data_IF_454850666603
#
_entry.id   IF_454850666603
#
_cell.length_a   1.000
_cell.length_b   1.000
_cell.length_c   1.000
_cell.angle_alpha   90.00
_cell.angle_beta   90.00
_cell.angle_gamma   90.00
#
_symmetry.space_group_name_H-M   'P 1'
#
loop_
_entity.id
_entity.type
_entity.pdbx_description
1 polymer ?
#
# COMPACT_ATOMS: atom_id res chain seq x y z
N UNK A 1 -16.74 -31.70 51.45
CA UNK A 1 -15.41 -31.97 52.02
C UNK A 1 -14.19 -31.81 50.74
N UNK A 2 -13.34 -31.29 51.77
CA UNK A 2 -12.23 -30.91 51.04
C UNK A 2 -10.99 -31.10 50.48
N UNK A 3 -10.88 -30.84 49.36
CA UNK A 3 -9.23 -31.09 48.47
C UNK A 3 -8.86 -30.09 47.99
N UNK A 4 -7.55 -29.60 48.27
CA UNK A 4 -6.40 -28.91 48.34
C UNK A 4 -6.32 -28.44 46.71
N UNK A 5 -5.78 -26.68 46.57
CA UNK A 5 -4.72 -26.40 45.79
C UNK A 5 -2.98 -27.25 45.54
N UNK A 6 -2.79 -27.24 44.01
CA UNK A 6 -1.43 -27.59 43.78
C UNK A 6 -0.73 -25.77 43.09
N UNK A 7 0.25 -25.42 43.27
CA UNK A 7 0.62 -24.03 42.64
C UNK A 7 1.38 -24.53 41.35
N UNK A 8 1.18 -23.43 40.36
CA UNK A 8 2.04 -23.27 39.63
C UNK A 8 3.02 -22.06 39.18
N UNK A 9 3.98 -22.77 38.69
CA UNK A 9 5.03 -21.94 38.56
C UNK A 9 5.36 -20.78 37.31
N UNK A 10 5.70 -19.68 37.17
CA UNK A 10 5.94 -19.25 35.98
C UNK A 10 7.26 -19.96 35.17
N UNK A 11 6.67 -19.90 34.51
CA UNK A 11 7.24 -20.32 32.87
C UNK A 11 7.95 -18.57 32.77
N UNK A 12 9.38 -18.79 32.25
CA UNK A 12 10.40 -18.01 32.08
C UNK A 12 9.98 -17.84 30.64
N UNK A 13 9.42 -16.43 30.14
CA UNK A 13 9.36 -15.90 28.86
C UNK A 13 10.52 -15.69 28.52
N UNK A 14 11.39 -16.32 27.45
CA UNK A 14 12.38 -16.00 26.69
C UNK A 14 12.27 -14.84 25.41
N UNK A 15 12.57 -13.76 26.01
CA UNK A 15 12.88 -12.58 24.86
C UNK A 15 13.33 -13.36 24.21
N UNK A 16 13.36 -13.77 22.52
CA UNK A 16 14.26 -13.59 21.35
C UNK A 16 14.31 -12.40 20.69
N UNK A 17 15.35 -11.88 21.42
CA UNK A 17 16.51 -10.89 21.08
C UNK A 17 17.26 -11.42 19.47
N UNK A 18 16.80 -10.94 18.21
CA UNK A 18 18.14 -11.42 17.29
C UNK A 18 19.58 -10.54 17.59
N UNK A 19 20.39 -11.33 17.31
CA UNK A 19 22.03 -10.96 17.37
C UNK A 19 22.11 -9.99 16.68
N UNK A 20 22.38 -8.76 16.32
CA UNK A 20 23.51 -8.52 14.85
C UNK A 20 24.56 -9.13 14.47
N UNK A 21 25.07 -9.51 13.17
CA UNK A 21 26.22 -10.26 12.84
C UNK A 21 26.16 -11.76 12.84
N UNK A 22 25.52 -12.11 11.99
CA UNK A 22 26.46 -13.56 11.50
C UNK A 22 26.29 -12.87 9.56
N UNK A 23 28.06 -13.85 9.21
CA UNK A 23 27.90 -13.52 7.57
C UNK A 23 27.44 -14.63 7.43
N UNK A 24 26.77 -14.08 5.76
CA UNK A 24 26.20 -14.45 4.68
C UNK A 24 26.59 -16.23 4.57
N UNK A 25 26.31 -17.64 4.63
CA UNK A 25 26.82 -18.72 4.73
C UNK A 25 25.00 -19.72 4.09
N UNK A 26 24.58 -19.96 2.90
CA UNK A 26 23.96 -20.70 2.90
C UNK A 26 22.23 -19.96 2.12
N UNK A 27 22.14 -20.36 1.13
CA UNK A 27 20.46 -19.84 1.00
C UNK A 27 19.76 -21.15 0.83
N UNK A 28 19.18 -21.31 2.05
CA UNK A 28 17.85 -22.00 2.35
C UNK A 28 16.70 -20.75 2.38
N UNK A 29 15.27 -20.85 1.41
CA UNK A 29 14.61 -20.26 1.64
C UNK A 29 13.94 -20.14 2.63
N UNK A 30 13.84 -19.05 3.50
CA UNK A 30 13.28 -18.78 4.94
C UNK A 30 11.53 -18.44 4.16
N UNK A 31 11.46 -18.98 3.71
CA UNK A 31 9.58 -19.13 3.42
C UNK A 31 8.80 -19.40 5.22
N UNK A 32 8.76 -18.01 5.79
CA UNK A 32 8.10 -18.26 7.55
C UNK A 32 7.00 -18.14 7.11
N UNK A 33 6.18 -19.67 6.87
CA UNK A 33 4.99 -20.23 6.94
C UNK A 33 4.26 -19.60 8.20
N UNK A 34 3.05 -19.94 8.36
CA UNK A 34 2.29 -18.79 9.34
C UNK A 34 2.36 -20.57 10.45
N UNK A 35 3.52 -21.08 11.53
CA UNK A 35 3.70 -21.74 12.04
C UNK A 35 2.84 -22.35 12.27
N UNK A 36 1.61 -22.18 13.10
CA UNK A 36 0.99 -22.88 13.60
C UNK A 36 -0.22 -23.40 12.99
N UNK A 37 -0.39 -23.49 11.98
CA UNK A 37 -0.99 -24.33 10.46
C UNK A 37 -0.50 -24.86 9.35
N UNK A 38 0.68 -25.15 9.48
CA UNK A 38 1.44 -25.69 8.29
C UNK A 38 0.88 -25.70 7.08
N UNK A 39 0.49 -23.86 6.58
CA UNK A 39 0.13 -23.79 5.44
C UNK A 39 1.02 -22.81 4.38
N UNK A 40 1.86 -23.11 3.59
CA UNK A 40 2.44 -22.13 2.72
C UNK A 40 1.75 -20.38 2.43
N UNK A 41 0.94 -20.06 3.13
CA UNK A 41 0.22 -18.93 3.04
C UNK A 41 0.86 -18.12 2.59
N UNK A 42 0.93 -17.08 1.03
CA UNK A 42 1.62 -16.41 0.88
C UNK A 42 1.37 -14.71 1.26
N UNK A 43 2.23 -14.04 1.75
CA UNK A 43 2.25 -12.81 2.06
C UNK A 43 2.90 -12.07 1.15
N UNK A 44 1.73 -11.07 0.93
CA UNK A 44 1.97 -9.62 0.33
C UNK A 44 2.12 -8.43 1.00
N UNK A 45 3.14 -7.92 1.12
CA UNK A 45 3.29 -6.39 2.11
C UNK A 45 2.97 -5.27 1.09
N UNK A 46 2.04 -4.24 1.26
CA UNK A 46 1.50 -3.25 1.10
C UNK A 46 2.31 -1.82 1.63
N UNK A 47 2.78 -1.12 0.96
CA UNK A 47 2.99 -0.10 1.66
C UNK A 47 2.38 1.49 1.29
N UNK A 48 1.73 2.27 1.57
CA UNK A 48 1.12 3.55 1.05
C UNK A 48 1.82 4.78 1.44
N UNK A 49 3.25 4.34 1.11
CA UNK A 49 4.41 5.78 2.10
C UNK A 49 4.23 6.56 0.71
N UNK A 50 4.39 6.28 -0.65
CA UNK A 50 4.30 6.74 -1.90
C UNK A 50 3.71 8.20 -1.64
N UNK A 51 1.87 8.07 -1.07
CA UNK A 51 1.04 9.09 -1.09
C UNK A 51 1.09 10.10 0.28
N UNK A 52 1.71 9.32 1.48
CA UNK A 52 1.23 9.55 2.74
C UNK A 52 1.72 10.47 3.21
N UNK A 53 0.93 11.32 4.02
CA UNK A 53 1.34 12.47 3.90
C UNK A 53 1.33 12.50 6.10
N UNK A 54 1.23 11.24 6.73
CA UNK A 54 1.02 11.76 8.27
C UNK A 54 1.62 10.18 8.96
N UNK A 55 2.33 10.40 9.83
CA UNK A 55 2.56 9.01 10.84
C UNK A 55 2.26 9.05 12.01
N UNK A 56 2.26 8.13 12.30
CA UNK A 56 0.84 7.69 13.68
C UNK A 56 2.46 8.34 15.44
N UNK A 57 3.46 7.56 15.27
CA UNK A 57 4.85 7.87 16.16
C UNK A 57 6.09 8.41 15.63
N UNK A 58 7.09 8.65 16.65
CA UNK A 58 8.62 9.21 16.44
C UNK A 58 9.32 7.86 16.85
N UNK A 59 8.66 6.72 16.91
CA UNK A 59 9.36 5.92 18.07
C UNK A 59 10.31 4.63 16.77
N UNK A 60 10.23 4.48 15.66
CA UNK A 60 11.35 4.18 14.78
C UNK A 60 12.16 4.51 14.44
N UNK A 61 13.17 4.17 14.21
CA UNK A 61 14.58 5.51 13.61
C UNK A 61 14.58 5.13 12.53
N UNK A 62 13.93 4.56 11.52
CA UNK A 62 13.96 3.87 10.17
C UNK A 62 12.94 5.06 9.75
N UNK A 63 11.80 5.35 10.04
CA UNK A 63 11.09 6.64 9.54
C UNK A 63 11.86 7.83 10.14
N UNK A 64 12.86 8.44 10.86
CA UNK A 64 12.87 9.86 11.10
C UNK A 64 13.56 10.33 10.04
N UNK A 65 14.20 9.90 9.11
CA UNK A 65 14.66 10.10 7.71
C UNK A 65 13.63 11.37 6.67
N UNK A 66 12.37 10.43 7.28
CA UNK A 66 10.98 10.84 6.26
C UNK A 66 10.16 11.94 7.28
N UNK A 67 10.82 11.96 8.82
CA UNK A 67 9.58 12.88 9.70
C UNK A 67 9.60 14.59 8.98
N UNK A 68 8.64 15.17 8.96
CA UNK A 68 8.87 16.60 8.61
C UNK A 68 8.76 17.60 10.26
N UNK A 69 9.24 18.36 10.41
CA UNK A 69 9.49 19.39 11.30
C UNK A 69 9.73 20.34 11.16
N UNK A 70 9.26 21.61 12.04
CA UNK A 70 9.30 22.93 11.89
C UNK A 70 10.64 23.08 11.96
N UNK A 71 11.04 24.25 11.34
CA UNK A 71 12.15 24.54 11.12
C UNK A 71 12.25 26.48 11.99
N UNK A 72 11.55 26.85 11.89
CA UNK A 72 10.59 28.18 12.83
C UNK A 72 10.73 28.43 14.38
N UNK A 73 11.55 28.95 15.08
CA UNK A 73 11.41 29.01 16.34
C UNK A 73 10.76 29.84 17.33
N UNK A 74 10.45 30.46 16.20
CA UNK A 74 9.20 31.52 16.48
C UNK A 74 7.57 31.26 17.00
N UNK A 75 7.46 30.15 16.04
CA UNK A 75 5.72 29.40 16.96
C UNK A 75 5.85 28.62 17.30
N UNK A 76 4.53 28.53 18.12
CA UNK A 76 3.98 27.99 19.43
C UNK A 76 3.82 26.70 18.05
N UNK A 77 3.41 25.53 19.36
CA UNK A 77 2.73 24.11 18.61
C UNK A 77 1.51 24.90 17.93
N UNK A 78 1.04 23.94 17.03
CA UNK A 78 0.25 23.91 16.40
C UNK A 78 -0.93 23.92 17.03
N UNK A 79 -0.60 22.38 17.78
CA UNK A 79 -2.01 21.92 18.68
C UNK A 79 -2.78 23.04 19.23
N UNK A 80 -1.88 23.94 20.20
CA UNK A 80 -1.87 24.88 21.03
C UNK A 80 -2.74 26.36 20.35
N UNK A 81 -2.12 26.37 19.28
CA UNK A 81 -2.92 27.83 18.39
C UNK A 81 -4.05 27.18 17.88
N UNK A 82 -4.48 25.81 17.78
CA UNK A 82 -5.87 25.67 17.18
C UNK A 82 -6.78 25.44 18.29
N UNK A 83 -6.26 24.69 19.60
CA UNK A 83 -7.23 24.93 20.50
C UNK A 83 -7.39 26.07 21.18
N UNK A 84 -6.79 27.11 21.15
CA UNK A 84 -6.88 28.40 21.44
C UNK A 84 -7.87 28.94 20.57
N UNK A 85 -7.21 28.74 18.78
CA UNK A 85 -8.56 29.34 18.08
C UNK A 85 -9.83 28.67 18.06
N UNK A 86 -10.73 27.58 18.60
CA UNK A 86 -11.39 26.99 18.56
C UNK A 86 -12.01 27.44 20.15
N UNK A 87 -11.44 27.90 21.07
CA UNK A 87 -12.26 28.91 21.93
C UNK A 87 -12.23 30.02 21.98
N UNK A 88 -11.98 30.77 21.42
CA UNK A 88 -11.91 31.66 20.58
C UNK A 88 -13.52 31.71 19.65
N UNK A 89 -13.83 31.02 19.19
CA UNK A 89 -14.89 30.86 18.83
C UNK A 89 -14.74 30.39 17.28
N UNK A 90 -13.78 30.27 16.92
CA UNK A 90 -12.96 29.22 15.14
C UNK A 90 -13.70 28.55 14.59
N UNK A 91 -14.31 28.28 13.73
CA UNK A 91 -14.50 26.86 13.58
C UNK A 91 -14.45 26.40 11.83
N UNK A 92 -14.66 25.24 11.32
CA UNK A 92 -14.74 24.90 9.96
C UNK A 92 -13.78 25.49 8.71
N UNK A 93 -13.77 26.09 8.31
CA UNK A 93 -12.89 27.09 6.95
C UNK A 93 -12.21 27.86 7.66
N UNK A 94 -12.19 29.04 8.95
CA UNK A 94 -11.69 29.52 9.61
C UNK A 94 -10.28 28.76 10.82
N UNK A 95 -10.45 27.68 11.22
CA UNK A 95 -9.81 26.85 11.71
C UNK A 95 -8.86 26.03 10.57
N UNK A 96 -9.32 25.50 9.59
CA UNK A 96 -8.48 25.38 8.57
C UNK A 96 -7.21 26.34 8.47
N UNK A 97 -7.83 27.83 7.84
CA UNK A 97 -7.00 28.89 7.75
C UNK A 97 -5.96 28.82 8.73
N UNK A 98 -6.23 28.80 9.73
CA UNK A 98 -5.13 29.17 11.25
C UNK A 98 -4.46 27.59 10.72
N UNK A 99 -4.71 26.51 10.39
CA UNK A 99 -3.48 25.26 10.43
C UNK A 99 -2.55 25.82 9.12
N UNK A 100 -3.40 26.37 8.10
CA UNK A 100 -2.46 26.47 6.71
C UNK A 100 -1.36 27.20 7.06
N UNK A 101 -1.85 28.55 7.51
CA UNK A 101 -1.34 29.71 8.02
C UNK A 101 0.23 29.40 9.26
N UNK A 102 0.04 28.24 9.96
CA UNK A 102 0.89 28.00 10.63
C UNK A 102 2.18 27.29 9.76
N UNK A 103 1.22 26.18 8.83
CA UNK A 103 2.38 25.33 7.94
C UNK A 103 3.22 25.92 7.45
N UNK A 104 2.40 27.12 6.32
CA UNK A 104 3.37 27.97 5.62
C UNK A 104 4.26 28.59 6.26
N UNK A 105 4.56 29.08 7.82
CA UNK A 105 5.14 30.29 8.84
C UNK A 105 6.18 28.91 9.17
N UNK A 106 5.83 27.71 8.93
CA UNK A 106 6.98 26.41 9.60
C UNK A 106 7.88 26.52 9.12
N UNK A 107 7.88 26.51 7.94
CA UNK A 107 8.93 26.06 6.89
C UNK A 107 9.45 24.36 7.18
N UNK A 108 8.50 24.04 7.20
CA UNK A 108 8.43 22.21 7.10
C UNK A 108 9.60 21.58 6.73
N UNK A 109 10.32 20.95 7.24
CA UNK A 109 12.07 20.17 6.20
C UNK A 109 12.41 19.00 6.62
N UNK A 110 12.66 18.26 6.30
CA UNK A 110 13.30 17.03 6.76
C UNK A 110 14.66 17.30 7.42
N UNK A 111 14.72 16.55 8.86
CA UNK A 111 15.93 17.27 9.50
C UNK A 111 17.30 17.36 8.50
N UNK A 112 17.35 16.20 8.16
CA UNK A 112 18.37 16.62 6.95
C UNK A 112 18.74 17.18 6.09
N UNK A 113 18.06 18.02 5.34
CA UNK A 113 17.74 19.14 4.66
C UNK A 113 18.08 20.17 5.19
N UNK A 114 17.10 20.31 6.20
CA UNK A 114 17.46 21.54 7.61
C UNK A 114 19.14 21.67 7.84
N UNK A 115 19.68 20.39 7.72
CA UNK A 115 21.48 20.55 8.23
C UNK A 115 21.80 21.25 7.13
N UNK A 116 21.54 20.53 5.46
CA UNK A 116 22.43 20.52 4.34
C UNK A 116 22.31 22.25 4.31
N UNK A 117 20.61 23.15 4.88
CA UNK A 117 20.75 23.94 4.23
C UNK A 117 21.54 25.23 5.71
N UNK A 118 21.61 24.78 6.53
CA UNK A 118 22.36 25.08 7.76
C UNK A 118 24.15 25.03 7.53
N UNK A 119 24.46 24.22 6.70
CA UNK A 119 26.13 24.68 6.21
C UNK A 119 25.95 26.01 5.28
N UNK A 120 24.96 25.86 4.16
CA UNK A 120 24.95 26.74 3.59
C UNK A 120 24.52 27.69 3.57
N UNK A 121 24.38 28.34 4.93
CA UNK A 121 24.25 29.69 5.49
C UNK A 121 25.51 29.41 6.77
N UNK A 122 26.34 29.46 6.90
CA UNK A 122 27.42 28.95 8.18
C UNK A 122 28.39 29.72 7.65
N UNK A 123 28.19 31.29 8.54
CA UNK A 123 29.19 31.90 8.01
C UNK A 123 30.59 31.68 8.53
N UNK A 124 31.39 30.68 8.87
CA UNK A 124 32.57 30.12 9.41
C UNK A 124 32.76 28.90 8.50
N UNK A 125 32.28 28.76 7.57
CA UNK A 125 32.31 27.42 6.38
C UNK A 125 32.40 28.04 5.23
N UNK A 126 33.89 27.83 4.86
CA UNK A 126 34.26 28.45 3.52
C UNK A 126 33.20 28.04 2.53
N UNK A 127 33.27 28.81 1.39
CA UNK A 127 32.37 28.13 -0.11
C UNK A 127 32.52 26.63 -0.88
N UNK A 128 34.29 26.66 -0.73
CA UNK A 128 34.55 25.47 -1.18
C UNK A 128 34.71 24.07 -0.09
N UNK A 129 34.17 24.55 1.29
CA UNK A 129 33.92 23.25 2.55
C UNK A 129 32.81 22.98 2.20
N UNK A 130 32.33 23.90 1.94
CA UNK A 130 30.57 23.86 2.14
C UNK A 130 30.21 22.15 1.22
N UNK A 131 30.29 21.61 0.20
CA UNK A 131 29.73 20.70 -0.69
C UNK A 131 30.37 19.48 0.06
N UNK A 132 32.00 19.17 0.39
CA UNK A 132 32.45 17.95 0.93
C UNK A 132 31.56 17.65 2.47
N UNK A 133 31.07 19.19 3.25
CA UNK A 133 30.62 18.30 4.98
C UNK A 133 29.58 18.21 4.10
N UNK A 134 28.44 18.78 3.38
CA UNK A 134 26.68 18.52 2.60
C UNK A 134 27.76 16.63 2.79
N UNK A 135 28.25 16.18 1.80
CA UNK A 135 28.46 14.74 1.75
C UNK A 135 28.63 14.02 2.85
N UNK A 136 29.95 14.48 3.46
CA UNK A 136 29.87 13.74 4.50
C UNK A 136 28.77 13.63 5.53
N UNK A 137 27.93 14.81 5.68
CA UNK A 137 26.71 14.44 7.00
C UNK A 137 25.94 13.16 5.90
N UNK A 138 25.76 13.60 4.76
CA UNK A 138 24.81 12.72 4.02
C UNK A 138 25.03 11.02 4.25
N UNK A 139 26.21 10.90 3.90
CA UNK A 139 27.03 9.42 3.93
C UNK A 139 26.46 9.10 5.43
N UNK A 140 27.10 9.52 6.08
CA UNK A 140 27.36 9.31 7.52
C UNK A 140 26.29 9.37 8.52
N UNK A 141 25.06 10.21 8.04
CA UNK A 141 23.57 10.38 8.68
C UNK A 141 22.60 8.88 8.18
N UNK A 142 22.98 8.25 6.59
CA UNK A 142 22.31 7.32 6.41
C UNK A 142 21.74 6.26 7.34
N UNK A 143 20.44 6.36 7.82
CA UNK A 143 20.02 4.64 8.90
C UNK A 143 20.02 5.04 9.58
N UNK A 144 20.68 6.76 10.30
CA UNK A 144 21.11 6.81 11.29
C UNK A 144 19.63 7.17 12.15
N UNK A 145 19.45 7.05 13.94
CA UNK A 145 18.67 7.44 14.54
C UNK A 145 18.35 9.24 13.99
N UNK A 146 17.27 9.95 14.38
CA UNK A 146 17.27 11.59 14.81
C UNK A 146 18.70 12.05 15.79
N UNK A 147 18.30 11.10 17.29
CA UNK A 147 19.42 12.01 18.19
C UNK A 147 20.77 11.79 17.45
N UNK A 148 21.72 10.50 16.74
CA UNK A 148 23.01 10.06 16.02
C UNK A 148 22.78 11.59 15.21
N UNK A 149 22.34 11.35 13.99
CA UNK A 149 22.06 12.21 13.07
C UNK A 149 22.00 13.75 13.42
N UNK A 150 21.42 14.33 15.22
CA UNK A 150 21.93 15.50 15.08
C UNK A 150 23.02 15.70 16.26
N UNK A 151 23.83 14.80 16.99
CA UNK A 151 25.07 14.70 17.25
C UNK A 151 25.85 14.56 16.05
N UNK A 152 25.65 14.33 14.75
CA UNK A 152 26.29 14.46 13.76
C UNK A 152 26.66 15.88 13.39
N UNK A 153 25.54 16.53 13.41
CA UNK A 153 25.21 17.44 12.47
C UNK A 153 25.65 18.80 13.55
N UNK A 154 26.02 18.86 14.97
CA UNK A 154 26.54 19.18 15.84
C UNK A 154 27.79 19.31 16.15
N UNK A 155 28.53 18.15 15.65
CA UNK A 155 29.69 17.76 15.28
C UNK A 155 30.09 18.49 14.37
N UNK A 156 30.07 18.82 13.02
CA UNK A 156 30.15 19.06 12.02
C UNK A 156 30.06 20.49 12.07
N UNK A 157 29.23 21.11 12.86
CA UNK A 157 28.86 22.87 12.59
C UNK A 157 29.05 23.13 13.58
N UNK A 158 29.60 22.79 14.84
CA UNK A 158 29.83 23.20 16.13
C UNK A 158 28.85 24.42 16.58
N UNK A 159 27.64 23.71 16.34
CA UNK A 159 26.27 24.43 16.95
C UNK A 159 24.87 23.89 16.30
N UNK A 160 24.06 24.21 17.78
CA UNK A 160 22.76 23.06 17.24
C UNK A 160 21.55 23.61 16.29
N UNK A 161 21.36 22.78 15.19
CA UNK A 161 20.00 23.18 14.71
C UNK A 161 18.35 23.04 15.42
N UNK A 162 17.65 24.17 14.93
CA UNK A 162 16.37 24.37 15.50
C UNK A 162 15.29 23.41 14.53
N UNK A 163 14.96 22.60 15.27
CA UNK A 163 14.31 21.33 14.07
C UNK A 163 13.34 20.70 15.69
N UNK A 164 11.91 21.02 15.51
CA UNK A 164 10.88 20.36 16.42
C UNK A 164 9.91 19.89 15.63
N UNK A 165 9.61 18.35 15.32
CA UNK A 165 8.57 17.61 14.55
C UNK A 165 7.54 17.31 15.28
N UNK A 166 7.59 17.65 17.30
CA UNK A 166 6.38 17.89 17.37
C UNK A 166 5.53 19.06 17.60
N UNK A 167 5.65 20.33 17.31
CA UNK A 167 5.44 21.88 17.01
C UNK A 167 4.27 21.00 15.95
N UNK A 168 4.27 20.53 14.78
CA UNK A 168 3.43 20.23 14.00
C UNK A 168 2.12 19.60 13.71
N UNK A 169 2.41 18.42 14.37
CA UNK A 169 1.83 17.89 14.81
C UNK A 169 0.11 17.78 14.96
N UNK A 170 -0.96 17.30 14.35
CA UNK A 170 -2.11 17.15 14.00
C UNK A 170 -3.11 17.44 15.31
N UNK A 171 -4.04 17.20 15.34
CA UNK A 171 -4.72 17.79 16.86
C UNK A 171 -5.13 15.84 17.19
N UNK A 172 -5.33 15.07 16.16
CA UNK A 172 -5.16 13.38 17.16
C UNK A 172 -3.94 13.03 17.25
N UNK A 173 -2.34 13.95 17.09
CA UNK A 173 -1.23 13.65 17.48
C UNK A 173 -0.87 12.79 16.55
N UNK A 174 -0.90 13.00 15.05
CA UNK A 174 -0.17 12.32 14.38
C UNK A 174 1.12 13.68 13.78
N UNK A 175 2.49 12.94 13.38
CA UNK A 175 3.57 13.85 13.03
C UNK A 175 3.68 13.87 11.40
N UNK A 176 3.42 14.92 11.22
CA UNK A 176 4.12 15.10 9.28
C UNK A 176 4.77 13.95 8.46
N UNK A 177 4.64 13.23 7.89
CA UNK A 177 5.44 12.49 7.23
C UNK A 177 5.49 13.03 5.34
N UNK A 178 6.93 13.21 5.03
CA UNK A 178 7.26 13.40 3.82
C UNK A 178 7.07 12.00 3.08
N UNK A 179 5.83 11.57 2.29
CA UNK A 179 5.84 10.58 1.49
C UNK A 179 6.78 10.09 0.47
N UNK A 180 6.59 9.46 -0.64
CA UNK A 180 7.11 9.84 -1.77
C UNK A 180 7.62 7.52 -2.21
N UNK A 181 8.10 8.09 -3.12
CA UNK A 181 9.09 6.99 -3.74
C UNK A 181 10.13 6.33 -2.98
N UNK A 182 10.91 7.01 -2.35
CA UNK A 182 12.14 7.17 -1.79
C UNK A 182 11.55 6.08 -0.14
N UNK A 183 10.64 6.99 0.57
CA UNK A 183 10.35 6.50 1.80
C UNK A 183 9.11 5.32 1.05
N UNK A 184 8.73 4.93 0.27
CA UNK A 184 7.96 3.36 0.12
C UNK A 184 9.25 2.59 -0.52
N UNK A 185 10.51 2.82 -0.84
CA UNK A 185 11.58 1.63 -0.85
C UNK A 185 12.41 1.09 0.56
N UNK A 186 12.58 2.26 1.58
CA UNK A 186 12.96 2.44 2.31
C UNK A 186 11.96 1.37 3.47
N UNK A 187 10.71 1.30 3.40
CA UNK A 187 9.65 0.41 4.22
C UNK A 187 9.88 -0.79 3.30
N UNK A 188 9.92 -0.75 1.88
CA UNK A 188 9.85 -2.11 1.24
C UNK A 188 10.72 -2.74 1.49
N UNK A 189 11.80 -2.38 1.47
CA UNK A 189 13.05 -3.40 1.87
C UNK A 189 13.17 -3.62 3.31
N UNK A 190 12.91 -2.86 4.50
CA UNK A 190 12.40 -3.61 5.73
C UNK A 190 11.58 -4.52 5.52
N UNK A 191 10.14 -4.30 4.90
CA UNK A 191 9.22 -5.65 4.38
C UNK A 191 9.46 -6.98 4.27
N UNK A 192 10.89 -6.60 3.54
CA UNK A 192 11.04 -7.83 2.29
C UNK A 192 11.55 -9.00 2.86
N UNK A 193 12.11 -9.00 4.11
CA UNK A 193 12.65 -10.42 5.10
C UNK A 193 11.36 -11.17 5.18
N UNK A 194 10.28 -10.50 5.43
CA UNK A 194 8.79 -11.08 6.52
C UNK A 194 8.08 -11.21 5.08
N UNK A 195 7.62 -11.18 3.88
CA UNK A 195 6.91 -11.23 2.44
C UNK A 195 6.99 -11.53 1.64
N UNK A 196 6.49 -12.37 0.70
CA UNK A 196 7.03 -13.67 -0.37
C UNK A 196 6.66 -12.41 -1.65
N UNK A 197 5.96 -11.47 -1.29
CA UNK A 197 6.21 -9.92 -2.34
C UNK A 197 5.99 -8.73 -1.97
N UNK A 198 6.31 -7.33 -2.43
CA UNK A 198 5.93 -5.80 -2.00
C UNK A 198 5.43 -5.58 -3.14
N UNK A 199 4.06 -5.13 -2.75
CA UNK A 199 3.55 -3.70 -3.52
C UNK A 199 3.62 -2.50 -2.52
N UNK A 200 3.96 -0.95 -3.71
CA UNK A 200 3.92 -0.15 -3.59
C UNK A 200 2.76 0.60 -3.84
N UNK A 201 1.74 0.87 -3.21
CA UNK A 201 0.78 1.88 -3.96
C UNK A 201 0.82 2.88 -4.34
N UNK A 202 0.49 3.19 -5.65
CA UNK A 202 0.68 4.38 -6.66
C UNK A 202 -0.33 5.53 -7.53
N UNK A 203 -0.27 6.70 -7.23
CA UNK A 203 -1.29 7.80 -8.24
C UNK A 203 -1.81 7.51 -9.21
N UNK A 204 -0.89 7.35 -9.57
CA UNK A 204 -0.38 7.43 -11.40
C UNK A 204 -0.13 5.83 -12.06
N UNK A 205 -0.37 5.79 -13.31
CA UNK A 205 0.20 4.14 -13.83
C UNK A 205 1.67 4.92 -14.31
N UNK A 206 2.90 5.10 -13.98
CA UNK A 206 3.77 5.96 -14.19
C UNK A 206 4.88 4.53 -14.08
N UNK A 207 5.06 4.58 -15.15
CA UNK A 207 6.25 3.16 -15.51
C UNK A 207 7.75 3.53 -15.13
N UNK A 208 8.24 5.09 -14.77
CA UNK A 208 9.26 5.25 -14.23
C UNK A 208 9.38 5.11 -13.05
N UNK A 209 8.26 5.43 -12.11
CA UNK A 209 8.55 5.27 -10.90
C UNK A 209 8.01 4.20 -10.54
N UNK A 210 7.60 3.25 -11.19
CA UNK A 210 7.73 1.85 -10.82
C UNK A 210 9.14 1.43 -11.11
N UNK A 211 9.41 1.54 -12.09
CA UNK A 211 11.25 0.92 -11.99
C UNK A 211 12.16 1.81 -11.24
N UNK A 212 12.01 2.63 -10.83
CA UNK A 212 12.49 3.35 -9.67
C UNK A 212 11.90 2.84 -8.22
N UNK A 213 11.26 2.41 -7.85
CA UNK A 213 10.60 1.21 -6.96
C UNK A 213 11.71 -0.33 -7.32
N UNK A 214 11.25 -0.50 -8.33
CA UNK A 214 11.87 -1.75 -8.40
C UNK A 214 13.26 -1.92 -8.19
N UNK A 215 14.03 -1.31 -9.05
CA UNK A 215 15.54 -0.94 -8.69
C UNK A 215 16.10 -0.62 -7.11
N UNK A 216 14.98 0.20 -6.67
CA UNK A 216 15.26 0.45 -5.68
C UNK A 216 15.63 -0.47 -4.40
N UNK A 217 14.48 -1.84 -4.64
CA UNK A 217 13.98 -2.39 -3.60
C UNK A 217 14.92 -4.07 -3.97
N UNK A 218 15.29 -4.35 -5.73
CA UNK A 218 16.11 -5.26 -5.78
C UNK A 218 17.47 -5.23 -5.51
N UNK A 219 18.29 -3.41 -5.37
CA UNK A 219 19.31 -3.47 -4.95
C UNK A 219 19.77 -3.80 -3.76
N UNK A 220 18.88 -4.33 -2.65
CA UNK A 220 18.43 -4.88 -1.43
C UNK A 220 18.19 -6.41 -1.77
N UNK A 221 17.48 -6.42 -1.98
CA UNK A 221 16.77 -8.26 -2.40
C UNK A 221 16.28 -8.20 -3.93
N UNK A 222 17.64 -8.76 -4.43
CA UNK A 222 17.52 -9.41 -5.76
C UNK A 222 16.55 -9.81 -6.95
N UNK A 223 15.69 -10.88 -5.71
CA UNK A 223 15.04 -11.86 -6.54
C UNK A 223 13.63 -11.46 -5.47
N UNK A 224 13.31 -10.29 -5.42
CA UNK A 224 11.98 -9.75 -4.70
C UNK A 224 10.81 -9.88 -5.31
N UNK A 225 9.46 -10.31 -5.53
CA UNK A 225 8.83 -10.58 -6.26
C UNK A 225 8.21 -8.91 -5.43
N UNK A 226 7.57 -8.55 -6.84
CA UNK A 226 6.78 -7.07 -6.91
C UNK A 226 5.39 -7.22 -6.94
N UNK A 227 4.67 -7.08 -6.55
CA UNK A 227 3.14 -7.05 -7.14
C UNK A 227 2.49 -5.42 -7.57
N UNK A 228 1.57 -5.02 -8.43
CA UNK A 228 1.52 -4.08 -9.80
C UNK A 228 0.07 -3.77 -8.95
N UNK A 229 -0.80 -3.01 -8.69
CA UNK A 229 -2.64 -2.68 -8.30
C UNK A 229 -2.64 -1.63 -9.96
N UNK A 230 -2.72 -2.51 -10.80
CA UNK A 230 -3.71 -1.68 -12.16
C UNK A 230 -5.03 -1.28 -11.94
N UNK A 231 -4.64 0.45 -11.21
CA UNK A 231 -5.80 0.80 -10.48
C UNK A 231 -6.95 1.90 -11.31
N UNK A 232 -8.40 1.42 -11.56
CA UNK A 232 -9.56 1.57 -12.22
C UNK A 232 -9.44 3.03 -11.98
N UNK A 233 -8.61 3.99 -10.88
CA UNK A 233 -9.01 4.77 -10.09
C UNK A 233 -8.12 5.86 -10.87
N UNK A 234 -7.33 5.31 -12.14
CA UNK A 234 -6.70 5.93 -13.18
C UNK A 234 -7.41 6.22 -14.15
N UNK A 235 -7.42 7.68 -15.03
CA UNK A 235 -7.90 7.78 -16.29
C UNK A 235 -7.06 6.63 -17.00
N UNK A 236 -7.13 5.55 -17.70
CA UNK A 236 -5.90 5.27 -18.72
C UNK A 236 -6.43 5.65 -19.42
N UNK A 237 -7.34 6.54 -20.26
CA UNK A 237 -7.35 6.83 -21.79
C UNK A 237 -6.54 8.64 -21.77
N UNK A 238 -6.52 8.88 -20.53
CA UNK A 238 -5.26 10.12 -20.47
C UNK A 238 -4.15 10.13 -19.93
N UNK A 239 -4.03 9.21 -19.58
CA UNK A 239 -2.33 8.59 -18.31
C UNK A 239 -1.67 7.79 -19.71
N UNK A 240 -1.95 7.29 -20.99
CA UNK A 240 -0.96 6.56 -21.88
C UNK A 240 -2.01 6.36 -22.76
N UNK A 241 -1.41 6.09 -24.13
CA UNK A 241 -1.96 5.83 -25.27
C UNK A 241 -2.47 4.16 -25.63
N UNK A 242 -3.10 3.75 -26.65
CA UNK A 242 -3.72 2.42 -26.33
C UNK A 242 -2.57 1.60 -26.74
N UNK A 243 -1.66 1.49 -27.20
CA UNK A 243 -0.20 0.68 -27.54
C UNK A 243 0.39 0.73 -26.59
N UNK A 244 0.60 1.93 -25.61
CA UNK A 244 1.23 1.88 -24.14
C UNK A 244 0.34 0.97 -23.01
N UNK A 245 -0.73 1.02 -23.12
CA UNK A 245 -2.06 0.36 -22.62
C UNK A 245 -1.54 -1.12 -22.66
N UNK A 246 -1.30 -1.74 -24.42
CA UNK A 246 -1.36 -3.26 -24.44
C UNK A 246 0.08 -3.48 -23.73
N UNK A 247 1.06 -2.96 -23.52
CA UNK A 247 2.51 -3.40 -23.45
C UNK A 247 2.41 -3.12 -21.80
N UNK A 248 1.84 -2.05 -21.13
CA UNK A 248 2.17 -1.75 -19.88
C UNK A 248 2.53 -2.81 -18.90
N UNK A 249 1.74 -3.91 -18.91
CA UNK A 249 1.40 -5.32 -17.96
C UNK A 249 2.71 -5.76 -18.33
N UNK A 250 2.94 -6.05 -19.45
CA UNK A 250 4.56 -6.48 -19.74
C UNK A 250 5.86 -6.00 -19.39
N UNK A 251 6.22 -4.74 -19.52
CA UNK A 251 6.93 -3.87 -19.35
C UNK A 251 6.77 -3.44 -17.88
N UNK A 252 5.31 -3.71 -16.84
CA UNK A 252 6.31 -4.00 -15.53
C UNK A 252 6.44 -5.32 -15.23
N UNK A 253 6.27 -6.43 -15.86
CA UNK A 253 6.70 -7.79 -15.94
C UNK A 253 8.04 -8.12 -15.68
N UNK A 254 8.30 -7.40 -16.38
CA UNK A 254 9.81 -7.33 -16.96
C UNK A 254 10.99 -6.69 -15.81
N UNK A 255 10.30 -5.57 -14.97
CA UNK A 255 10.84 -4.91 -13.73
C UNK A 255 10.39 -6.12 -12.37
N UNK A 256 9.97 -7.30 -12.18
CA UNK A 256 9.79 -8.18 -11.31
C UNK A 256 8.20 -8.09 -11.20
N UNK A 257 7.75 -7.30 -11.68
CA UNK A 257 6.12 -7.38 -11.27
C UNK A 257 5.19 -8.27 -11.41
N UNK A 258 5.44 -9.35 -10.65
CA UNK A 258 5.29 -10.79 -11.13
C UNK A 258 3.61 -10.85 -11.21
N UNK A 259 3.03 -10.16 -10.16
CA UNK A 259 1.77 -10.10 -9.41
C UNK A 259 0.84 -9.09 -9.97
N UNK A 260 0.06 -9.09 -11.32
CA UNK A 260 -0.85 -7.46 -11.41
C UNK A 260 -2.21 -7.37 -11.19
N UNK A 261 -2.82 -6.72 -10.98
CA UNK A 261 -4.15 -6.60 -10.67
C UNK A 261 -5.28 -5.55 -10.67
N UNK A 262 -6.20 -5.59 -11.49
CA UNK A 262 -7.33 -4.45 -11.43
C UNK A 262 -8.33 -5.16 -10.16
N UNK A 263 -8.09 -3.60 -9.37
CA UNK A 263 -8.94 -3.91 -7.58
C UNK A 263 -10.11 -3.62 -8.19
N UNK A 264 -11.20 -3.19 -8.74
CA UNK A 264 -12.47 -2.95 -8.58
C UNK A 264 -12.77 -2.85 -10.16
N UNK A 265 -12.45 -3.95 -11.10
CA UNK A 265 -12.98 -4.48 -12.33
C UNK A 265 -14.13 -5.08 -12.17
N UNK A 266 -14.42 -5.84 -11.29
CA UNK A 266 -15.43 -6.73 -10.99
C UNK A 266 -16.79 -5.69 -10.74
N UNK A 267 -16.85 -4.39 -10.08
CA UNK A 267 -17.34 -3.43 -9.79
C UNK A 267 -17.58 -2.69 -10.65
N UNK A 268 -17.05 -2.50 -11.82
CA UNK A 268 -17.01 -1.53 -12.88
C UNK A 268 -17.67 -2.54 -13.76
N UNK A 269 -17.57 -3.36 -13.98
CA UNK A 269 -17.93 -4.11 -15.38
C UNK A 269 -19.33 -4.33 -15.13
N UNK A 270 -20.19 -4.70 -13.25
CA UNK A 270 -20.97 -5.33 -13.15
C UNK A 270 -21.69 -3.88 -13.63
N UNK A 271 -21.48 -2.38 -12.82
CA UNK A 271 -22.72 -1.58 -12.70
C UNK A 271 -22.61 -1.39 -13.96
N UNK A 272 -21.40 -1.21 -15.18
CA UNK A 272 -21.83 -1.11 -16.46
C UNK A 272 -23.17 -1.73 -17.25
N UNK A 273 -22.77 -3.10 -17.12
CA UNK A 273 -23.66 -4.11 -18.00
C UNK A 273 -25.44 -4.06 -17.24
N UNK A 274 -25.40 -3.54 -16.06
CA UNK A 274 -26.56 -3.18 -15.18
C UNK A 274 -27.29 -2.24 -15.94
N UNK A 275 -26.51 -0.80 -15.92
CA UNK A 275 -27.14 0.35 -15.81
C UNK A 275 -27.45 0.60 -17.51
N UNK A 276 -26.57 -0.61 -18.35
CA UNK A 276 -26.90 -0.67 -20.34
C UNK A 276 -28.23 -0.91 -20.51
N UNK A 277 -28.30 -2.48 -19.07
CA UNK A 277 -29.27 -3.05 -19.46
C UNK A 277 -30.36 -2.54 -19.21
N UNK A 278 -30.40 -2.52 -17.78
CA UNK A 278 -31.49 -1.67 -17.25
C UNK A 278 -32.69 -0.44 -17.88
N UNK A 279 -31.28 0.20 -18.49
CA UNK A 279 -32.16 1.44 -19.56
C UNK A 279 -32.82 1.21 -20.46
N UNK A 280 -32.26 0.26 -20.93
CA UNK A 280 -32.73 -0.10 -22.62
C UNK A 280 -34.16 -1.18 -22.22
N UNK A 281 -33.94 -2.22 -20.88
CA UNK A 281 -35.38 -2.71 -20.34
C UNK A 281 -36.80 -1.91 -20.02
N UNK A 282 -36.23 -0.69 -19.80
CA UNK A 282 -36.94 0.19 -19.04
C UNK A 282 -38.15 0.61 -20.57
N UNK A 283 -36.87 0.86 -21.21
CA UNK A 283 -37.45 1.37 -22.51
C UNK A 283 -38.00 0.36 -23.87
N UNK A 284 -37.38 -0.90 -24.31
CA UNK A 284 -37.48 -1.64 -25.38
C UNK A 284 -38.05 -3.05 -24.52
N UNK A 285 -38.57 -3.23 -23.86
CA UNK A 285 -38.40 -4.69 -23.01
C UNK A 285 -37.89 -5.65 -23.27
N UNK A 286 -38.46 -7.20 -23.35
CA UNK A 286 -37.78 -8.11 -23.82
C UNK A 286 -36.84 -7.70 -24.96
N UNK A 287 -36.83 -6.71 -26.02
CA UNK A 287 -36.38 -7.13 -27.06
C UNK A 287 -34.73 -6.30 -26.87
N UNK A 288 -34.86 -5.44 -25.52
CA UNK A 288 -33.19 -5.36 -25.42
C UNK A 288 -32.52 -6.71 -24.33
N UNK A 289 -33.53 -7.63 -24.20
CA UNK A 289 -32.73 -8.93 -23.35
C UNK A 289 -32.29 -9.85 -24.59
N UNK A 290 -32.86 -9.94 -25.41
CA UNK A 290 -32.51 -10.58 -26.91
C UNK A 290 -31.44 -9.47 -27.86
N UNK A 291 -31.27 -8.82 -27.37
CA UNK A 291 -30.35 -8.01 -28.38
C UNK A 291 -29.21 -7.84 -27.51
N UNK A 292 -29.09 -7.45 -26.34
CA UNK A 292 -27.81 -6.99 -25.21
C UNK A 292 -27.37 -8.33 -24.71
N UNK A 293 -28.07 -9.49 -24.27
CA UNK A 293 -27.96 -10.52 -23.41
C UNK A 293 -28.04 -11.57 -24.15
N UNK A 294 -28.87 -12.03 -24.65
CA UNK A 294 -28.72 -13.39 -24.69
C UNK A 294 -28.34 -13.90 -26.05
N UNK A 295 -28.38 -12.52 -27.45
CA UNK A 295 -27.71 -12.74 -28.74
C UNK A 295 -26.36 -13.03 -28.60
N UNK A 296 -25.69 -12.07 -27.85
CA UNK A 296 -24.13 -11.78 -27.59
C UNK A 296 -23.65 -13.18 -26.88
N UNK A 297 -24.33 -13.95 -26.04
CA UNK A 297 -23.99 -14.92 -24.99
C UNK A 297 -23.74 -16.03 -25.92
N UNK A 298 -25.10 -16.62 -26.68
CA UNK A 298 -24.88 -17.17 -27.63
C UNK A 298 -23.91 -17.28 -28.63
N UNK A 299 -23.73 -15.98 -29.42
CA UNK A 299 -22.32 -15.55 -30.37
C UNK A 299 -20.91 -15.93 -29.67
N UNK A 300 -20.56 -15.26 -28.48
CA UNK A 300 -19.53 -15.82 -27.66
C UNK A 300 -19.50 -16.84 -27.25
N UNK A 301 -20.59 -17.91 -27.01
CA UNK A 301 -20.69 -18.89 -26.94
C UNK A 301 -20.59 -19.24 -25.25
N UNK A 302 -20.91 -17.89 -24.15
CA UNK A 302 -20.96 -18.70 -22.85
C UNK A 302 -21.78 -18.84 -22.43
N UNK A 303 -21.04 -20.14 -21.68
CA UNK A 303 -21.30 -21.42 -21.03
C UNK A 303 -22.71 -21.32 -20.07
N UNK A 304 -23.04 -19.79 -18.97
CA UNK A 304 -24.01 -19.50 -18.43
C UNK A 304 -25.71 -19.31 -19.30
N UNK A 305 -25.78 -19.81 -20.69
CA UNK A 305 -26.54 -19.54 -21.34
C UNK A 305 -27.59 -20.83 -21.48
N UNK A 306 -26.37 -21.85 -20.92
CA UNK A 306 -27.19 -22.97 -20.78
C UNK A 306 -27.23 -23.27 -18.87
N UNK A 307 -28.22 -22.04 -18.43
CA UNK A 307 -28.11 -22.24 -16.78
C UNK A 307 -28.26 -23.68 -16.25
N UNK A 308 -29.24 -24.31 -16.73
CA UNK A 308 -29.20 -25.58 -16.16
C UNK A 308 -28.14 -26.69 -15.82
N UNK A 309 -27.71 -26.77 -16.88
CA UNK A 309 -26.28 -27.13 -17.17
C UNK A 309 -25.08 -26.64 -16.34
N UNK A 310 -24.92 -25.22 -16.12
CA UNK A 310 -23.58 -24.66 -15.65
C UNK A 310 -23.90 -24.82 -13.97
N UNK A 311 -24.92 -24.55 -13.92
CA UNK A 311 -25.34 -24.49 -12.36
C UNK A 311 -25.50 -26.06 -11.60
N UNK A 312 -25.02 -27.48 -12.85
CA UNK A 312 -24.78 -28.66 -12.79
C UNK A 312 -25.85 -28.88 -11.85
N UNK A 313 -27.06 -29.02 -12.82
CA UNK A 313 -28.23 -29.77 -12.49
C UNK A 313 -28.13 -31.56 -12.86
N UNK A 314 -27.36 -31.37 -14.15
CA UNK A 314 -26.71 -33.12 -14.48
C UNK A 314 -26.19 -33.51 -13.72
N UNK A 315 -25.05 -33.02 -12.60
CA UNK A 315 -24.57 -33.23 -11.71
C UNK A 315 -25.21 -33.70 -10.20
N UNK A 316 -25.75 -33.08 -10.07
CA UNK A 316 -27.38 -33.39 -9.04
C UNK A 316 -28.00 -34.37 -9.38
N UNK A 317 -28.56 -34.62 -10.35
CA UNK A 317 -29.28 -35.63 -10.87
C UNK A 317 -28.53 -37.11 -11.11
N UNK A 318 -26.97 -36.78 -11.62
CA UNK A 318 -26.76 -38.58 -11.60
C UNK A 318 -26.23 -38.50 -10.08
N UNK A 319 -26.02 -37.57 -9.03
CA UNK A 319 -25.84 -38.00 -7.48
C UNK A 319 -27.32 -38.61 -7.04
N UNK A 320 -28.00 -38.13 -7.82
CA UNK A 320 -29.38 -38.40 -7.11
C UNK A 320 -30.11 -40.27 -7.57
N UNK A 321 -29.74 -40.52 -8.88
CA UNK A 321 -29.87 -41.41 -9.81
C UNK A 321 -28.74 -42.70 -8.59
N UNK A 322 -27.85 -43.06 -8.36
CA UNK A 322 -26.74 -43.01 -7.53
C UNK A 322 -27.18 -43.85 -6.59
N UNK A 323 -27.88 -42.49 -5.49
CA UNK A 323 -28.36 -42.68 -4.68
C UNK A 323 -29.98 -43.82 -4.37
N UNK A 324 -30.93 -43.65 -5.51
CA UNK A 324 -32.16 -43.68 -5.89
C UNK A 324 -32.13 -45.73 -6.76
N UNK A 325 -30.79 -45.90 -7.12
CA UNK A 325 -30.96 -47.36 -7.79
C UNK A 325 -31.18 -47.19 -9.19
N UNK A 326 -30.58 -46.09 -9.88
CA UNK A 326 -30.52 -45.89 -11.15
C UNK A 326 -31.63 -45.01 -11.67
N UNK A 327 -32.73 -44.95 -10.99
CA UNK A 327 -34.07 -44.24 -11.88
C UNK A 327 -34.56 -43.11 -10.52
N UNK A 328 -34.21 -41.92 -11.33
CA UNK A 328 -35.04 -40.39 -10.76
C UNK A 328 -36.52 -40.09 -11.22
N UNK A 329 -37.59 -40.10 -11.00
CA UNK A 329 -39.12 -39.23 -11.51
C UNK A 329 -38.82 -37.79 -11.57
N UNK A 330 -37.62 -37.30 -10.51
CA UNK A 330 -37.77 -35.66 -10.57
C UNK A 330 -36.42 -35.35 -11.21
N UNK A 331 -35.60 -36.17 -11.93
CA UNK A 331 -34.50 -35.46 -12.93
C UNK A 331 -34.74 -33.80 -13.61
N UNK A 332 -33.80 -32.95 -13.66
CA UNK A 332 -34.63 -31.93 -13.98
C UNK A 332 -33.98 -31.32 -15.56
N UNK A 333 -32.74 -32.61 -16.05
CA UNK A 333 -32.58 -33.10 -17.03
C UNK A 333 -33.28 -33.54 -18.02
N UNK A 334 -34.66 -33.86 -18.33
CA UNK A 334 -35.00 -34.87 -19.14
C UNK A 334 -35.57 -34.04 -20.74
N UNK A 335 -36.45 -34.92 -20.82
CA UNK A 335 -37.14 -34.66 -22.47
C UNK A 335 -38.04 -33.39 -22.31
N UNK A 336 -37.41 -32.46 -22.84
CA UNK A 336 -38.29 -31.04 -23.13
C UNK A 336 -37.67 -30.06 -22.20
N UNK A 337 -36.57 -29.88 -22.10
CA UNK A 337 -35.75 -28.99 -21.44
C UNK A 337 -35.48 -27.88 -22.18
N UNK A 338 -35.66 -26.53 -21.68
CA UNK A 338 -35.96 -25.08 -22.04
C UNK A 338 -34.51 -24.87 -22.93
N UNK A 339 -33.42 -25.57 -22.31
CA UNK A 339 -32.19 -25.29 -23.10
C UNK A 339 -31.92 -26.14 -24.37
N UNK A 340 -33.02 -26.94 -25.40
CA UNK A 340 -32.99 -27.46 -26.63
C UNK A 340 -32.95 -26.38 -27.61
N UNK A 341 -33.51 -24.92 -27.06
CA UNK A 341 -33.93 -23.98 -27.78
C UNK A 341 -31.94 -22.89 -28.17
N UNK A 342 -31.44 -22.93 -27.38
CA UNK A 342 -29.81 -22.33 -27.52
C UNK A 342 -28.96 -23.03 -28.68
N UNK A 343 -29.15 -23.35 -30.08
CA UNK A 343 -28.68 -23.99 -30.60
C UNK A 343 -27.57 -23.20 -31.56
#
# INVERSE_FOLDING_TARGET
MICPTTSTSPQNVRMLVPDPVRPAGNSEHLVRSIPSRGSDLIAVARTDAEAATLLTTTIDPRDHAFILGSTNPSLQPLNELMTAAEKAGKVGPDLQRVEDDWLASANLQLFNDAVLSAIDRAPGISSSEKPNLKTQFQDQARGKSHLEARALARTLLSADIFFDWDAPRTREGYYRLQGGCACAISRAVSYAPFCDAVWMESKLPDYAQAKAFAEGVHAHWPEQKLAYNLSPSFNWKTAMPPGEQETYIQRLAALGYCWQFITLAGLHTTALISDQFARAFAQDGMRAYGELVQEPEMVLGVDVVKHQKWSGAAYVDELQKMVTGGVSSTAAMGKGVTEDQFH
#
